data_IF_184443474669
#
_entry.id   IF_184443474669
#
_cell.length_a   1.000
_cell.length_b   1.000
_cell.length_c   1.000
_cell.angle_alpha   90.00
_cell.angle_beta   90.00
_cell.angle_gamma   90.00
#
_symmetry.space_group_name_H-M   'P 1'
#
loop_
_entity.id
_entity.type
_entity.pdbx_description
1 polymer ?
#
# COMPACT_ATOMS: atom_id res chain seq x y z
N UNK A 1 -17.00 17.45 30.78
CA UNK A 1 -15.93 16.30 30.71
C UNK A 1 -14.76 17.23 30.19
N UNK A 2 -13.49 17.02 30.72
CA UNK A 2 -12.53 17.71 30.69
C UNK A 2 -12.07 17.65 28.91
N UNK A 3 -11.74 18.56 28.83
CA UNK A 3 -11.21 18.52 27.51
C UNK A 3 -9.60 18.85 27.63
N UNK A 4 -8.67 17.86 27.84
CA UNK A 4 -7.41 17.51 28.16
C UNK A 4 -6.87 16.23 27.56
N UNK A 5 -6.05 16.31 27.01
CA UNK A 5 -4.93 15.19 26.79
C UNK A 5 -4.67 14.37 28.22
N UNK A 6 -4.91 12.78 27.68
CA UNK A 6 -4.89 12.40 28.52
C UNK A 6 -3.31 11.38 28.96
N UNK A 7 -1.88 12.32 27.82
CA UNK A 7 -1.00 12.17 28.14
C UNK A 7 0.07 13.27 28.87
N UNK A 8 -0.57 14.52 28.76
CA UNK A 8 -0.08 15.50 28.87
C UNK A 8 -0.79 16.72 29.45
N UNK A 9 -1.89 16.72 29.79
CA UNK A 9 -2.95 17.53 30.38
C UNK A 9 -3.01 18.69 29.74
N UNK A 10 -2.13 19.23 28.46
CA UNK A 10 -2.74 20.23 27.70
C UNK A 10 -3.51 19.98 26.61
N UNK A 11 -4.61 20.81 26.12
CA UNK A 11 -5.75 20.91 25.27
C UNK A 11 -5.53 19.54 24.33
N UNK A 12 -7.19 19.10 24.37
CA UNK A 12 -7.26 18.04 23.54
C UNK A 12 -7.58 17.91 22.00
N UNK A 13 -6.74 17.76 21.08
CA UNK A 13 -7.72 18.23 19.40
C UNK A 13 -8.13 17.17 18.81
N UNK A 14 -7.67 15.74 19.28
CA UNK A 14 -7.99 14.50 18.25
C UNK A 14 -8.60 13.51 19.77
N UNK A 15 -9.95 12.80 19.50
CA UNK A 15 -10.47 12.03 20.20
C UNK A 15 -10.25 10.91 19.17
N UNK A 16 -10.22 9.64 20.06
CA UNK A 16 -9.88 8.45 19.74
C UNK A 16 -10.81 7.54 19.93
N UNK A 17 -12.15 7.03 19.27
CA UNK A 17 -13.38 6.47 19.96
C UNK A 17 -13.15 4.99 20.04
N UNK A 18 -12.30 4.31 19.54
CA UNK A 18 -12.27 2.75 19.70
C UNK A 18 -10.90 2.86 20.72
N UNK A 19 -10.61 3.89 21.60
CA UNK A 19 -9.81 3.79 22.98
C UNK A 19 -10.05 4.68 23.86
N UNK A 20 -11.05 5.74 23.14
CA UNK A 20 -11.69 6.51 24.27
C UNK A 20 -10.55 7.58 24.66
N UNK A 21 -9.51 7.70 24.07
CA UNK A 21 -8.52 8.95 24.81
C UNK A 21 -8.68 9.78 23.85
N UNK A 22 -8.54 11.06 24.07
CA UNK A 22 -8.40 12.67 23.78
C UNK A 22 -6.76 12.88 24.06
N UNK A 23 -6.36 13.53 22.85
CA UNK A 23 -4.72 13.63 22.68
C UNK A 23 -4.53 14.90 21.89
N UNK A 24 -3.43 16.06 22.65
CA UNK A 24 -2.93 17.01 22.03
C UNK A 24 -2.37 16.55 20.61
N UNK A 25 -2.18 17.16 19.87
CA UNK A 25 -1.71 17.31 18.47
C UNK A 25 0.05 16.42 18.96
N UNK A 26 0.77 17.06 19.74
CA UNK A 26 2.08 16.27 19.81
C UNK A 26 1.94 14.64 19.97
N UNK A 27 1.15 14.99 21.27
CA UNK A 27 1.12 13.64 21.47
C UNK A 27 0.33 12.15 20.96
N UNK A 28 -0.79 12.75 20.13
CA UNK A 28 -1.32 12.37 19.03
C UNK A 28 -0.44 11.74 18.27
N UNK A 29 0.71 12.49 17.50
CA UNK A 29 1.68 12.29 16.42
C UNK A 29 2.29 11.26 16.85
N UNK A 30 3.08 11.30 18.31
CA UNK A 30 4.06 10.44 19.21
C UNK A 30 3.58 8.57 19.08
N UNK A 31 1.41 9.63 18.88
CA UNK A 31 1.29 7.66 19.75
C UNK A 31 1.40 6.65 17.98
N UNK A 32 0.84 7.85 16.71
CA UNK A 32 0.95 6.87 15.65
C UNK A 32 1.96 6.37 15.68
N UNK A 33 3.12 7.44 15.33
CA UNK A 33 4.75 6.74 14.94
C UNK A 33 5.06 5.66 16.18
N UNK A 34 5.10 5.94 17.51
CA UNK A 34 4.98 4.58 18.46
C UNK A 34 4.32 3.32 17.79
N UNK A 35 3.09 3.43 17.54
CA UNK A 35 1.81 2.63 17.30
C UNK A 35 2.63 1.46 15.75
N UNK A 36 3.34 2.38 14.78
CA UNK A 36 3.85 2.34 13.80
C UNK A 36 5.50 1.57 13.95
N UNK A 37 6.13 1.91 15.00
CA UNK A 37 6.79 1.53 15.65
C UNK A 37 6.83 0.03 15.97
N UNK A 38 5.87 -0.07 16.92
CA UNK A 38 5.57 -1.47 17.52
C UNK A 38 5.11 -2.32 16.82
N UNK A 39 4.62 -1.96 15.61
CA UNK A 39 3.30 -2.87 14.60
C UNK A 39 5.00 -3.42 14.04
N UNK A 40 5.78 -2.63 13.44
CA UNK A 40 7.37 -3.45 12.74
C UNK A 40 7.67 -4.29 13.52
N UNK A 41 8.69 -4.08 15.38
CA UNK A 41 8.97 -4.69 15.94
C UNK A 41 8.10 -6.11 16.11
N UNK A 42 6.95 -6.16 16.46
CA UNK A 42 6.03 -6.99 16.46
C UNK A 42 6.18 -8.11 15.60
N UNK A 43 6.13 -7.78 14.20
CA UNK A 43 5.96 -8.37 13.20
C UNK A 43 7.36 -8.72 12.86
N UNK A 44 8.25 -8.12 13.17
CA UNK A 44 9.76 -8.27 12.78
C UNK A 44 9.71 -8.32 11.05
N UNK A 45 9.03 -7.04 10.62
CA UNK A 45 9.11 -6.59 9.71
C UNK A 45 10.45 -5.93 8.44
N UNK A 46 11.23 -5.57 10.05
CA UNK A 46 12.23 -4.34 9.31
C UNK A 46 13.71 -5.26 10.17
N UNK A 47 14.99 -4.81 9.66
CA UNK A 47 15.74 -5.71 10.32
C UNK A 47 16.98 -4.14 10.29
N UNK A 48 17.57 -3.78 11.51
CA UNK A 48 18.43 -2.44 11.79
C UNK A 48 19.30 -2.10 10.36
N UNK A 49 19.85 -2.86 9.84
CA UNK A 49 20.33 -2.64 8.80
C UNK A 49 19.84 -2.93 7.07
N UNK A 50 18.84 -3.01 7.03
CA UNK A 50 17.87 -3.08 5.98
C UNK A 50 18.49 -2.37 4.90
N UNK A 51 18.34 -2.42 3.28
CA UNK A 51 17.88 -1.52 2.66
C UNK A 51 16.38 -1.24 2.38
N UNK A 52 15.67 -0.71 2.72
CA UNK A 52 14.13 -0.28 2.31
C UNK A 52 13.87 0.56 1.47
N UNK A 53 13.45 0.14 0.39
CA UNK A 53 12.24 0.55 -0.58
C UNK A 53 10.98 1.02 -0.36
N UNK A 54 10.90 2.54 -0.19
CA UNK A 54 9.47 2.92 -0.09
C UNK A 54 8.92 3.01 -1.00
N UNK A 55 7.42 2.37 -1.51
CA UNK A 55 6.85 2.94 -2.56
C UNK A 55 5.98 4.12 -2.20
N UNK A 56 6.26 5.18 -3.02
CA UNK A 56 5.90 6.53 -3.39
C UNK A 56 4.77 6.80 -4.03
N UNK A 57 3.34 7.31 -4.05
CA UNK A 57 2.50 7.22 -4.83
C UNK A 57 2.22 8.74 -5.03
N UNK A 58 2.70 9.61 -4.01
CA UNK A 58 2.19 11.11 -3.98
C UNK A 58 1.10 11.14 -3.05
N UNK A 59 0.33 9.62 -2.74
CA UNK A 59 -1.01 10.07 -2.35
C UNK A 59 -0.72 10.10 -0.60
N UNK A 60 -1.47 10.92 0.24
CA UNK A 60 -1.32 10.90 1.60
C UNK A 60 -0.72 9.85 2.71
N UNK A 61 -1.00 8.73 2.28
CA UNK A 61 -0.68 7.53 2.94
C UNK A 61 0.87 7.17 2.77
N UNK A 62 1.41 7.25 1.42
CA UNK A 62 2.84 7.22 0.91
C UNK A 62 3.59 8.22 1.27
N UNK A 63 3.28 9.21 1.78
CA UNK A 63 3.80 10.30 2.15
C UNK A 63 4.08 10.25 3.84
N UNK A 64 3.25 10.03 4.22
CA UNK A 64 2.93 9.65 5.85
C UNK A 64 3.70 8.38 5.94
N UNK A 65 3.65 7.23 5.65
CA UNK A 65 4.75 6.38 5.58
C UNK A 65 6.00 6.62 5.55
N UNK A 66 6.51 7.20 4.33
CA UNK A 66 7.92 7.88 4.07
C UNK A 66 8.38 9.20 5.07
N UNK A 67 7.68 9.49 6.12
CA UNK A 67 8.05 10.17 6.55
C UNK A 67 8.37 9.82 8.26
N UNK A 68 7.14 8.25 8.63
CA UNK A 68 7.30 7.97 9.81
C UNK A 68 8.56 7.45 9.80
N UNK A 69 8.58 6.35 8.62
CA UNK A 69 10.22 5.26 8.28
C UNK A 69 11.10 6.10 8.51
N UNK A 70 11.30 7.35 7.75
CA UNK A 70 12.46 8.30 8.04
C UNK A 70 12.98 8.76 9.27
N UNK A 71 11.49 9.37 10.20
CA UNK A 71 11.79 9.31 11.90
C UNK A 71 12.50 7.84 12.82
N UNK A 72 11.69 6.75 12.70
CA UNK A 72 12.12 5.15 12.62
C UNK A 72 13.97 5.33 12.33
N UNK A 73 14.05 4.97 11.02
CA UNK A 73 15.12 4.40 10.47
C UNK A 73 16.16 5.55 10.72
N UNK A 74 16.12 7.05 10.97
CA UNK A 74 17.46 7.59 10.77
C UNK A 74 18.00 7.47 13.16
N UNK A 75 17.35 6.25 13.27
CA UNK A 75 17.94 5.83 14.42
C UNK A 75 18.85 4.49 14.69
N UNK A 76 19.19 4.24 12.85
CA UNK A 76 19.75 2.75 13.09
C UNK A 76 20.75 3.60 11.85
N UNK A 77 21.73 3.85 12.12
CA UNK A 77 22.94 4.12 10.95
C UNK A 77 23.22 3.58 9.80
N UNK A 78 22.83 2.18 9.92
CA UNK A 78 23.40 0.69 9.30
C UNK A 78 22.15 0.98 8.10
N UNK A 79 20.87 1.56 8.46
CA UNK A 79 19.44 1.43 7.79
C UNK A 79 19.74 2.30 6.30
N UNK A 80 19.18 2.10 5.06
CA UNK A 80 18.88 3.04 4.07
C UNK A 80 17.25 2.44 3.74
N UNK A 81 17.22 4.14 3.45
CA UNK A 81 15.96 4.16 2.80
C UNK A 81 16.12 4.91 1.10
N UNK A 82 15.25 4.44 -0.06
CA UNK A 82 15.12 4.22 -0.83
C UNK A 82 13.66 4.70 -1.33
N UNK A 83 13.11 6.11 -2.24
CA UNK A 83 12.23 6.20 -2.44
C UNK A 83 12.21 5.41 -3.94
N UNK A 84 10.64 4.38 -4.58
CA UNK A 84 10.12 4.34 -5.67
C UNK A 84 8.89 4.71 -5.83
N UNK A 85 9.36 5.29 -7.24
CA UNK A 85 8.00 5.78 -7.98
C UNK A 85 7.80 4.96 -9.02
N UNK A 86 6.61 4.70 -9.17
CA UNK A 86 5.82 4.36 -10.26
C UNK A 86 4.97 5.36 -11.05
N UNK A 87 5.03 5.91 -12.19
CA UNK A 87 4.40 6.64 -13.26
C UNK A 87 3.66 5.93 -13.67
N UNK A 88 2.03 6.02 -13.83
CA UNK A 88 1.13 4.88 -13.83
C UNK A 88 1.04 5.65 -15.23
N UNK A 89 1.17 6.86 -15.95
CA UNK A 89 0.80 7.49 -17.07
C UNK A 89 -0.47 7.88 -17.11
N UNK A 90 -1.11 8.57 -15.85
CA UNK A 90 -2.70 8.94 -15.78
C UNK A 90 -2.14 10.21 -16.06
N UNK A 91 -2.67 11.02 -16.96
CA UNK A 91 -2.81 12.25 -17.32
C UNK A 91 -3.11 13.30 -16.48
N UNK A 92 -2.26 14.06 -15.93
CA UNK A 92 -2.40 15.92 -15.00
C UNK A 92 -1.84 15.11 -13.95
N UNK A 93 -2.36 13.49 -13.16
CA UNK A 93 -2.59 13.43 -11.90
C UNK A 93 -1.30 12.72 -11.85
N UNK A 94 -0.58 11.87 -12.69
CA UNK A 94 0.97 11.66 -12.82
C UNK A 94 2.11 11.92 -12.57
N UNK A 95 1.85 13.45 -13.41
CA UNK A 95 2.72 14.71 -13.09
C UNK A 95 2.85 15.37 -11.80
N UNK A 96 1.57 15.63 -11.00
CA UNK A 96 1.06 16.10 -10.10
C UNK A 96 2.04 15.15 -8.83
N UNK A 97 1.55 13.90 -8.53
CA UNK A 97 2.17 13.01 -7.94
C UNK A 97 3.39 12.71 -8.30
N UNK A 98 4.34 13.31 -9.21
CA UNK A 98 5.87 13.05 -9.10
C UNK A 98 6.64 14.19 -8.66
N UNK A 99 5.78 15.05 -9.41
CA UNK A 99 6.67 16.54 -8.45
C UNK A 99 6.18 16.29 -6.50
N UNK A 100 5.33 15.95 -6.16
CA UNK A 100 5.18 15.74 -5.17
C UNK A 100 6.67 15.14 -4.28
N UNK A 101 6.77 13.76 -4.68
CA UNK A 101 7.44 12.95 -4.78
C UNK A 101 9.10 13.28 -4.36
N UNK A 102 9.32 13.82 -5.63
CA UNK A 102 10.59 14.89 -5.54
C UNK A 102 10.70 15.94 -4.66
N UNK A 103 9.68 16.57 -4.11
CA UNK A 103 9.91 17.24 -2.98
C UNK A 103 10.33 16.99 -1.99
N UNK A 104 9.71 15.42 -1.50
CA UNK A 104 9.77 15.13 -0.30
C UNK A 104 10.95 14.35 -0.19
N UNK A 105 11.45 13.77 -1.50
CA UNK A 105 12.83 13.41 -1.59
C UNK A 105 13.84 14.04 -1.26
N UNK A 106 13.81 14.72 -1.73
CA UNK A 106 14.52 16.67 -1.31
C UNK A 106 14.70 16.99 0.01
N UNK A 107 13.53 17.29 0.51
CA UNK A 107 13.34 17.57 1.77
C UNK A 107 13.94 16.59 2.69
N UNK A 108 13.68 14.95 2.75
CA UNK A 108 13.96 14.44 3.63
C UNK A 108 15.38 13.93 3.62
N UNK A 109 16.45 14.84 2.33
CA UNK A 109 17.80 13.82 1.77
C UNK A 109 17.86 12.00 1.75
N UNK A 110 16.63 12.21 1.01
CA UNK A 110 16.60 10.40 0.42
C UNK A 110 16.53 10.32 -0.88
N UNK A 111 16.89 9.19 -1.46
CA UNK A 111 17.69 9.10 -2.62
C UNK A 111 16.07 8.27 -3.28
N UNK A 112 15.95 8.93 -4.78
CA UNK A 112 14.84 8.09 -5.66
C UNK A 112 14.98 7.94 -6.58
N UNK A 113 14.17 6.53 -6.99
CA UNK A 113 14.08 5.98 -8.57
C UNK A 113 12.96 6.19 -8.61
N UNK A 114 13.04 6.04 -10.12
CA UNK A 114 11.34 6.45 -10.64
C UNK A 114 11.42 5.35 -12.24
N UNK A 115 10.46 4.81 -12.11
CA UNK A 115 9.64 4.61 -13.97
C UNK A 115 8.99 4.51 -14.17
N UNK A 116 8.28 4.27 -15.43
CA UNK A 116 7.03 4.67 -15.89
C UNK A 116 6.19 3.71 -16.69
N UNK A 117 5.21 3.63 -16.28
CA UNK A 117 4.52 1.99 -17.62
C UNK A 117 4.92 2.06 -19.22
N UNK A 118 5.00 3.27 -19.26
CA UNK A 118 5.52 3.39 -20.66
C UNK A 118 6.62 2.63 -21.05
N UNK A 119 7.56 2.89 -20.39
CA UNK A 119 8.55 2.79 -20.23
C UNK A 119 8.97 1.09 -19.85
N UNK A 120 8.28 0.27 -18.88
CA UNK A 120 8.14 -1.02 -18.86
C UNK A 120 7.06 -1.82 -19.76
N UNK A 121 6.24 -1.33 -20.05
CA UNK A 121 5.05 -1.54 -20.71
C UNK A 121 4.62 -1.19 -22.03
N UNK A 122 5.67 -0.67 -22.37
CA UNK A 122 5.20 0.35 -23.79
C UNK A 122 4.02 1.15 -23.44
N UNK A 123 3.38 1.19 -22.98
CA UNK A 123 1.77 2.11 -22.93
C UNK A 123 1.83 2.55 -21.49
N UNK A 124 0.90 3.35 -21.52
CA UNK A 124 0.48 4.21 -20.09
C UNK A 124 -0.48 3.77 -19.95
N UNK A 125 -1.36 3.80 -18.60
CA UNK A 125 -2.52 3.21 -18.28
C UNK A 125 -3.25 3.72 -19.15
N UNK A 126 -3.63 5.10 -19.09
CA UNK A 126 -4.37 6.00 -20.05
C UNK A 126 -4.81 4.80 -21.26
N UNK A 127 -3.70 4.42 -21.98
CA UNK A 127 -3.86 3.93 -23.30
C UNK A 127 -4.12 2.70 -23.18
N UNK A 128 -3.92 1.74 -21.80
CA UNK A 128 -4.24 0.50 -21.66
C UNK A 128 -5.78 0.39 -21.48
N UNK A 129 -6.23 1.53 -21.12
CA UNK A 129 -7.79 1.75 -20.76
C UNK A 129 -8.62 2.03 -21.92
N UNK A 130 -7.83 2.89 -22.73
CA UNK A 130 -8.67 3.04 -24.37
C UNK A 130 -8.61 1.84 -24.97
N UNK A 131 -7.66 0.94 -24.85
CA UNK A 131 -8.21 -0.23 -25.55
C UNK A 131 -8.79 -1.30 -24.75
N UNK A 132 -8.97 -1.51 -23.81
CA UNK A 132 -9.45 -2.24 -23.10
C UNK A 132 -10.82 -1.88 -23.36
N UNK A 133 -11.58 -0.92 -23.46
CA UNK A 133 -12.66 -0.18 -23.47
C UNK A 133 -12.77 -0.45 -24.80
N UNK A 134 -12.56 -0.41 -26.05
CA UNK A 134 -12.76 -1.11 -27.02
C UNK A 134 -13.14 -2.65 -27.50
N UNK A 135 -12.43 -3.40 -26.64
CA UNK A 135 -12.74 -4.78 -26.49
C UNK A 135 -13.96 -5.23 -26.02
N UNK A 136 -14.76 -5.98 -26.73
CA UNK A 136 -16.05 -6.34 -27.00
C UNK A 136 -15.96 -7.24 -25.58
N UNK A 137 -14.38 -7.58 -24.81
CA UNK A 137 -14.39 -8.41 -23.79
C UNK A 137 -14.14 -7.61 -22.51
N UNK A 138 -14.96 -6.62 -22.40
CA UNK A 138 -14.56 -5.15 -21.22
C UNK A 138 -14.89 -6.25 -19.84
N UNK A 139 -13.99 -7.44 -19.15
CA UNK A 139 -14.07 -7.98 -17.92
C UNK A 139 -13.70 -7.33 -17.06
N UNK A 140 -12.49 -6.06 -16.78
CA UNK A 140 -12.29 -5.72 -15.93
C UNK A 140 -12.29 -4.31 -15.73
N UNK A 141 -12.50 -3.43 -14.85
CA UNK A 141 -11.93 -2.18 -14.48
C UNK A 141 -10.53 -1.63 -14.60
N UNK A 142 -10.07 -0.48 -14.58
CA UNK A 142 -8.98 0.28 -14.46
C UNK A 142 -7.95 -0.22 -13.68
N UNK A 143 -8.47 0.01 -12.29
CA UNK A 143 -7.77 -0.40 -10.91
C UNK A 143 -7.39 -1.93 -11.06
N UNK A 144 -7.81 -3.10 -11.71
CA UNK A 144 -7.31 -4.28 -11.96
C UNK A 144 -6.29 -4.38 -12.21
N UNK A 145 -6.04 -3.80 -13.96
CA UNK A 145 -4.85 -3.16 -14.96
C UNK A 145 -3.98 -2.57 -13.82
N UNK A 146 -3.91 -1.34 -13.20
CA UNK A 146 -3.10 -0.74 -12.24
C UNK A 146 -3.09 -1.35 -11.41
N UNK A 147 -3.32 -2.48 -10.63
CA UNK A 147 -3.35 -2.96 -9.27
C UNK A 147 -1.93 -4.27 -9.95
N UNK A 148 -1.78 -4.99 -11.22
CA UNK A 148 -1.34 -6.08 -11.38
C UNK A 148 0.35 -5.56 -12.07
N UNK A 149 0.29 -4.33 -12.69
CA UNK A 149 1.01 -3.54 -13.66
C UNK A 149 2.26 -2.99 -12.19
N UNK A 150 1.47 -2.04 -11.62
CA UNK A 150 1.87 -1.41 -10.79
C UNK A 150 2.53 -2.37 -9.58
N UNK A 151 2.12 -3.51 -9.29
CA UNK A 151 2.63 -4.45 -8.31
C UNK A 151 3.95 -5.26 -8.90
N UNK A 152 3.71 -5.59 -10.48
CA UNK A 152 4.59 -5.89 -10.98
C UNK A 152 6.50 -5.30 -11.07
N UNK A 153 6.38 -3.53 -11.50
CA UNK A 153 7.20 -2.61 -11.64
C UNK A 153 7.72 -2.70 -10.53
N UNK A 154 7.03 -2.40 -9.24
CA UNK A 154 7.62 -2.14 -8.00
C UNK A 154 8.45 -3.10 -7.64
N UNK A 155 8.10 -4.42 -7.85
CA UNK A 155 9.02 -5.82 -7.41
C UNK A 155 10.17 -5.92 -8.43
N UNK A 156 10.23 -5.72 -9.81
CA UNK A 156 11.21 -5.16 -10.25
C UNK A 156 12.28 -4.25 -10.27
N UNK A 157 11.74 -3.13 -9.77
CA UNK A 157 12.81 -1.70 -9.18
C UNK A 157 12.80 -1.73 -8.14
N UNK A 158 12.19 -2.61 -7.15
CA UNK A 158 13.02 -3.21 -5.87
C UNK A 158 14.39 -4.21 -6.08
N UNK A 159 14.03 -5.15 -6.86
CA UNK A 159 15.08 -6.34 -7.38
C UNK A 159 15.99 -5.21 -7.57
N UNK A 160 16.11 -4.58 -8.82
CA UNK A 160 16.71 -4.28 -9.75
C UNK A 160 17.90 -2.90 -8.55
N UNK A 161 17.27 -2.70 -7.65
CA UNK A 161 18.10 -1.88 -6.53
C UNK A 161 18.76 -2.47 -5.29
N UNK A 162 18.65 -3.52 -5.20
CA UNK A 162 19.13 -4.05 -4.31
C UNK A 162 18.29 -4.32 -2.87
N UNK A 163 17.00 -3.47 -2.85
CA UNK A 163 16.57 -3.30 -1.51
C UNK A 163 15.97 -5.02 -1.25
N UNK A 164 16.50 -5.20 0.57
CA UNK A 164 16.11 -6.51 1.13
C UNK A 164 14.73 -6.44 1.43
N UNK A 165 13.56 -4.93 1.04
CA UNK A 165 12.13 -5.29 1.45
C UNK A 165 12.30 -4.01 1.45
N UNK A 166 10.12 -4.33 0.62
CA UNK A 166 9.70 -3.26 -0.29
C UNK A 166 8.57 -2.44 0.72
N UNK A 167 8.20 -1.60 1.05
CA UNK A 167 7.33 -0.93 2.42
C UNK A 167 6.21 -0.43 1.29
N UNK A 168 4.59 -0.75 1.74
CA UNK A 168 3.67 0.13 0.71
C UNK A 168 2.92 0.56 1.72
N UNK A 169 2.14 1.77 1.54
CA UNK A 169 1.40 2.60 2.53
C UNK A 169 -0.20 1.98 2.90
N UNK A 170 -0.39 0.67 2.70
CA UNK A 170 -1.88 0.00 3.25
C UNK A 170 -1.86 0.22 4.57
N UNK A 171 -3.11 0.70 4.94
CA UNK A 171 -3.18 1.31 6.12
C UNK A 171 -4.36 0.05 6.69
N UNK A 172 -5.13 0.47 7.91
CA UNK A 172 -5.91 -0.61 8.89
C UNK A 172 -6.89 -0.84 7.92
N UNK A 173 -8.11 0.32 7.08
CA UNK A 173 -8.94 0.41 6.28
C UNK A 173 -8.52 -0.68 5.16
N UNK A 174 -7.71 -0.58 4.36
CA UNK A 174 -7.47 -0.92 3.67
C UNK A 174 -7.60 -2.67 3.93
N UNK A 175 -6.08 -2.99 4.80
CA UNK A 175 -6.36 -4.53 5.30
C UNK A 175 -7.56 -5.18 5.68
N UNK A 176 -8.60 -4.39 6.21
CA UNK A 176 -9.71 -4.78 6.57
C UNK A 176 -10.79 -5.03 5.48
N UNK A 177 -10.41 -3.90 4.71
CA UNK A 177 -11.28 -3.79 3.16
C UNK A 177 -10.94 -5.38 1.97
N UNK A 178 -9.74 -5.59 2.71
CA UNK A 178 -8.36 -6.67 1.78
C UNK A 178 -9.01 -8.27 2.75
N UNK A 179 -9.22 -8.31 3.60
CA UNK A 179 -9.56 -9.25 4.88
C UNK A 179 -10.98 -9.67 4.36
N UNK A 180 -12.19 -8.66 4.20
CA UNK A 180 -13.42 -8.67 4.18
C UNK A 180 -13.67 -9.60 2.49
N UNK A 181 -12.91 -8.65 1.76
CA UNK A 181 -13.28 -8.89 0.25
C UNK A 181 -12.50 -10.44 0.16
N UNK A 182 -11.65 -11.14 0.56
CA UNK A 182 -10.87 -12.11 0.39
C UNK A 182 -12.15 -13.00 1.08
N UNK A 183 -12.58 -13.31 2.61
CA UNK A 183 -13.73 -13.95 2.74
C UNK A 183 -15.10 -13.96 1.86
N UNK A 184 -15.32 -13.08 1.28
CA UNK A 184 -17.05 -13.06 0.91
C UNK A 184 -16.71 -13.61 -0.72
N UNK A 185 -15.47 -13.50 -0.89
CA UNK A 185 -15.00 -14.54 -2.14
C UNK A 185 -14.61 -15.58 -2.34
N UNK A 186 -14.33 -16.27 -1.29
CA UNK A 186 -14.33 -17.75 -0.65
C UNK A 186 -12.71 -18.02 -0.92
N UNK A 187 -11.74 -17.18 -1.04
CA UNK A 187 -10.48 -17.15 -1.61
C UNK A 187 -9.37 -17.35 -0.67
N UNK A 188 -9.18 -17.97 0.47
CA UNK A 188 -8.29 -18.58 1.25
C UNK A 188 -6.99 -18.13 0.56
N UNK A 189 -6.53 -18.62 -0.73
CA UNK A 189 -5.28 -18.11 -1.24
C UNK A 189 -4.92 -17.44 -0.88
N UNK A 190 -5.86 -16.29 -1.45
CA UNK A 190 -5.45 -14.71 -1.31
C UNK A 190 -5.67 -14.16 -0.14
N UNK A 191 -6.44 -14.67 1.19
CA UNK A 191 -6.56 -14.55 2.58
C UNK A 191 -5.31 -14.48 3.21
N UNK A 192 -4.93 -15.92 3.42
CA UNK A 192 -3.36 -16.32 3.06
C UNK A 192 -2.19 -15.89 2.71
N UNK A 193 -2.01 -15.22 1.81
CA UNK A 193 -1.12 -14.46 1.42
C UNK A 193 -0.88 -12.76 1.44
N UNK A 194 -2.31 -12.71 2.18
CA UNK A 194 -1.97 -11.13 2.50
C UNK A 194 -1.24 -10.69 4.01
N UNK A 195 -1.39 -11.85 4.49
CA UNK A 195 -0.51 -12.17 5.62
C UNK A 195 0.69 -11.42 5.94
N UNK A 196 1.76 -10.59 6.53
CA UNK A 196 2.66 -10.11 6.36
C UNK A 196 3.66 -11.00 6.89
N UNK A 197 4.38 -11.09 5.92
CA UNK A 197 5.20 -12.04 5.87
C UNK A 197 6.80 -11.48 5.39
N UNK A 198 7.77 -11.09 6.23
CA UNK A 198 8.82 -10.71 5.83
C UNK A 198 9.72 -11.51 5.23
N UNK A 199 9.28 -12.94 4.70
CA UNK A 199 10.18 -14.11 4.65
C UNK A 199 10.07 -13.75 2.89
N UNK A 200 11.43 -14.28 2.41
CA UNK A 200 11.63 -14.50 1.00
C UNK A 200 11.00 -15.65 0.23
N UNK A 201 9.97 -15.97 -0.47
CA UNK A 201 9.61 -16.99 -1.27
C UNK A 201 10.49 -17.43 -2.38
N UNK A 202 10.97 -16.66 -3.00
CA UNK A 202 11.44 -16.34 -4.24
C UNK A 202 12.55 -15.68 -4.65
N UNK A 203 13.91 -15.87 -5.02
CA UNK A 203 14.93 -15.04 -5.72
C UNK A 203 15.02 -13.88 -6.07
N UNK A 204 13.55 -13.77 -7.13
CA UNK A 204 13.14 -12.33 -7.61
C UNK A 204 11.90 -12.04 -6.71
N UNK A 205 11.62 -12.64 -6.27
CA UNK A 205 10.73 -11.38 -5.39
C UNK A 205 10.79 -11.10 -3.86
N UNK A 206 11.22 -9.45 -3.90
CA UNK A 206 11.50 -8.80 -3.05
C UNK A 206 10.18 -8.81 -1.98
N UNK A 207 10.41 -9.09 -0.43
CA UNK A 207 9.29 -9.25 0.70
C UNK A 207 8.77 -7.93 0.73
N UNK A 208 7.26 -7.60 0.79
CA UNK A 208 6.41 -6.68 0.89
C UNK A 208 6.31 -6.42 2.37
N UNK A 209 6.14 -5.52 2.89
CA UNK A 209 5.50 -4.90 4.60
C UNK A 209 4.74 -3.65 4.15
N UNK A 210 3.98 -3.41 5.65
CA UNK A 210 2.64 -2.93 5.40
C UNK A 210 3.04 -1.81 6.84
N UNK A 211 3.74 -0.99 7.18
CA UNK A 211 3.99 -0.99 8.08
C UNK A 211 2.71 0.53 9.29
N UNK A 212 1.68 0.70 8.08
CA UNK A 212 0.58 1.72 8.54
C UNK A 212 -0.76 0.36 9.03
N UNK A 213 -0.18 -0.80 8.62
CA UNK A 213 -1.36 -1.73 8.74
C UNK A 213 -2.80 -1.95 9.68
N UNK A 214 -1.58 -0.98 11.16
CA UNK A 214 -2.83 -0.85 12.26
C UNK A 214 -3.14 0.37 12.66
N UNK A 215 -2.79 1.30 11.97
CA UNK A 215 -3.21 2.44 11.46
C UNK A 215 -4.43 3.02 10.87
N UNK A 216 -5.46 3.74 10.88
CA UNK A 216 -6.93 3.71 10.82
C UNK A 216 -6.64 5.33 9.70
N UNK A 217 -7.33 5.16 8.54
CA UNK A 217 -7.01 5.84 7.26
C UNK A 217 -7.12 7.34 7.87
N UNK A 218 -8.62 7.36 8.83
CA UNK A 218 -9.02 8.82 9.40
C UNK A 218 -7.39 9.63 9.97
N UNK A 219 -6.32 8.55 11.02
CA UNK A 219 -5.46 9.38 11.42
C UNK A 219 -3.88 10.13 10.83
N UNK A 220 -4.15 8.74 9.67
CA UNK A 220 -3.29 9.10 8.79
C UNK A 220 -3.87 10.70 8.03
N UNK A 221 -4.54 10.77 7.96
CA UNK A 221 -4.90 11.82 7.34
C UNK A 221 -4.38 13.16 8.10
N UNK A 222 -5.35 12.86 9.33
CA UNK A 222 -4.97 14.09 10.85
C UNK A 222 -3.47 13.80 10.94
N UNK A 223 -3.04 12.71 10.77
CA UNK A 223 -1.11 13.19 10.82
C UNK A 223 -0.66 13.62 9.96
N UNK A 224 -1.10 13.71 8.93
CA UNK A 224 -0.59 14.59 7.19
C UNK A 224 -1.20 15.64 7.73
N UNK A 225 -2.16 16.10 8.36
CA UNK A 225 -2.26 17.67 8.60
C UNK A 225 -1.38 18.51 9.13
N UNK A 226 -1.31 17.87 10.63
CA UNK A 226 -0.50 17.76 11.80
C UNK A 226 0.72 18.31 11.47
N UNK A 227 1.40 17.68 10.47
CA UNK A 227 2.81 17.57 10.19
C UNK A 227 3.20 18.54 8.84
N UNK A 228 1.44 19.27 8.42
CA UNK A 228 1.75 19.94 7.11
C UNK A 228 2.18 19.18 5.94
N UNK A 229 2.30 17.71 5.51
CA UNK A 229 2.68 17.10 4.38
C UNK A 229 1.93 17.12 3.36
N UNK A 230 2.40 17.95 1.98
CA UNK A 230 2.03 17.85 0.96
C UNK A 230 1.74 16.40 0.27
N UNK A 231 0.38 16.81 -0.13
CA UNK A 231 0.33 15.25 -0.98
C UNK A 231 -1.16 15.90 -1.79
N UNK A 232 -1.19 14.64 -3.02
CA UNK A 232 -2.34 14.79 -4.19
C UNK A 232 -3.34 14.39 -2.62
N UNK A 233 -4.28 15.27 -2.92
CA UNK A 233 -5.55 15.34 -2.37
C UNK A 233 -6.63 14.62 -3.59
N UNK A 234 -6.42 14.67 -5.19
CA UNK A 234 -6.85 14.52 -5.52
C UNK A 234 -7.48 13.43 -6.01
N UNK A 235 -8.57 12.79 -5.91
CA UNK A 235 -8.87 10.75 -5.94
C UNK A 235 -8.29 10.91 -7.91
N UNK A 236 -7.82 8.95 -7.90
CA UNK A 236 -7.81 8.49 -8.91
C UNK A 236 -8.90 8.93 -9.85
N UNK A 237 -8.83 9.96 -11.40
CA UNK A 237 -9.62 10.07 -12.44
C UNK A 237 -10.54 8.48 -12.87
N UNK A 238 -9.47 7.25 -11.97
CA UNK A 238 -10.24 5.86 -12.53
C UNK A 238 -10.71 5.02 -11.43
N UNK A 239 -10.61 5.96 -10.47
CA UNK A 239 -11.78 5.24 -8.99
C UNK A 239 -12.91 5.22 -9.27
N UNK A 240 -13.37 3.59 -9.39
CA UNK A 240 -14.75 3.40 -10.09
C UNK A 240 -15.21 2.96 -8.50
N UNK A 241 -16.85 2.92 -8.61
CA UNK A 241 -17.86 2.38 -7.46
C UNK A 241 -17.34 1.00 -8.07
N UNK A 242 -17.42 -0.14 -6.78
CA UNK A 242 -17.30 -1.41 -6.91
C UNK A 242 -17.69 -2.31 -6.13
N UNK A 243 -17.05 -3.41 -5.34
CA UNK A 243 -17.39 -4.44 -4.37
C UNK A 243 -16.58 -4.10 -3.28
N UNK A 244 -15.33 -3.45 -3.68
CA UNK A 244 -14.12 -2.96 -2.78
C UNK A 244 -14.87 -1.73 -1.73
N UNK A 245 -15.54 -0.58 -2.67
CA UNK A 245 -16.41 0.35 -2.18
C UNK A 245 -17.45 0.35 -1.04
N UNK A 246 -18.49 -0.93 -1.42
CA UNK A 246 -19.66 -1.57 -0.47
C UNK A 246 -19.14 -1.83 0.48
N UNK A 247 -17.90 -2.51 0.45
CA UNK A 247 -17.17 -3.35 2.00
C UNK A 247 -16.59 -2.41 2.39
N UNK A 248 -15.75 -1.02 1.87
CA UNK A 248 -15.44 0.37 2.91
C UNK A 248 -16.89 0.81 3.47
N UNK A 249 -18.00 1.16 2.95
CA UNK A 249 -18.75 1.80 3.09
C UNK A 249 -19.13 0.78 4.20
N UNK A 250 -19.59 -0.24 4.23
CA UNK A 250 -20.02 -1.02 5.85
C UNK A 250 -19.62 -1.62 6.52
N UNK A 251 -17.55 -1.10 6.47
CA UNK A 251 -16.77 -0.83 7.68
C UNK A 251 -16.96 0.03 8.21
N UNK A 252 -17.11 0.90 7.60
CA UNK A 252 -17.23 2.55 8.06
C UNK A 252 -18.62 2.85 8.53
N UNK A 253 -19.50 1.72 8.50
CA UNK A 253 -20.87 2.67 9.42
C UNK A 253 -20.79 1.32 10.68
N UNK A 254 -20.05 0.35 10.27
CA UNK A 254 -19.49 -0.67 11.82
C UNK A 254 -18.92 0.34 12.27
N UNK A 255 -17.80 0.58 11.96
CA UNK A 255 -17.11 1.56 12.63
C UNK A 255 -17.54 2.54 13.72
N UNK A 256 -18.15 3.04 12.66
CA UNK A 256 -18.76 4.62 13.49
C UNK A 256 -19.98 3.96 14.73
N UNK A 257 -20.54 2.65 14.56
CA UNK A 257 -21.46 2.26 15.47
C UNK A 257 -20.91 1.38 16.87
N UNK A 258 -20.14 1.18 16.27
CA UNK A 258 -19.09 0.05 17.11
C UNK A 258 -17.50 0.41 16.60
N UNK A 259 -17.34 1.43 17.77
CA UNK A 259 -15.36 1.97 17.26
C UNK A 259 -14.71 0.51 17.72
N UNK A 260 -13.66 0.09 17.17
CA UNK A 260 -12.93 -0.70 17.04
C UNK A 260 -13.15 -1.99 16.35
N UNK A 261 -14.10 -2.17 15.45
CA UNK A 261 -14.62 -3.12 14.60
C UNK A 261 -13.30 -3.60 13.93
N UNK A 262 -12.35 -2.40 12.97
CA UNK A 262 -11.74 -2.57 11.96
C UNK A 262 -10.16 -3.28 13.22
N UNK A 263 -10.18 -3.19 14.11
CA UNK A 263 -9.40 -3.29 14.71
C UNK A 263 -9.47 -5.08 15.11
N UNK A 264 -10.93 -5.08 15.70
CA UNK A 264 -11.20 -6.30 15.86
C UNK A 264 -11.00 -7.36 14.87
N UNK A 265 -11.37 -7.24 13.65
CA UNK A 265 -11.39 -7.90 12.00
C UNK A 265 -9.53 -8.54 11.77
N UNK A 266 -8.95 -7.32 12.33
CA UNK A 266 -7.14 -7.59 12.33
C UNK A 266 -7.15 -7.93 13.06
N UNK A 267 -7.15 -8.36 14.50
CA UNK A 267 -6.55 -8.87 15.00
C UNK A 267 -7.34 -10.92 14.74
N UNK A 268 -8.59 -10.80 14.60
CA UNK A 268 -8.75 -12.21 13.96
C UNK A 268 -8.53 -12.80 12.96
N UNK A 269 -7.84 -11.92 12.10
CA UNK A 269 -6.88 -12.23 10.90
C UNK A 269 -5.69 -12.64 11.04
N UNK A 270 -4.96 -11.87 12.04
CA UNK A 270 -3.35 -12.00 12.20
C UNK A 270 -3.50 -13.89 13.39
N UNK A 271 -4.57 -14.30 14.01
CA UNK A 271 -4.67 -14.95 14.85
C UNK A 271 -5.01 -16.44 14.07
N UNK A 272 -5.59 -15.96 12.89
CA UNK A 272 -6.57 -17.15 11.63
C UNK A 272 -5.48 -17.55 10.91
N UNK A 273 -4.75 -16.63 9.85
CA UNK A 273 -4.04 -16.86 8.69
C UNK A 273 -2.98 -17.46 8.77
N UNK A 274 -2.22 -17.21 10.26
CA UNK A 274 -0.99 -18.60 10.27
C UNK A 274 -1.48 -20.14 10.24
N UNK A 275 -2.70 -19.95 10.31
CA UNK A 275 -3.15 -21.48 10.63
C UNK A 275 -3.68 -22.33 9.55
N UNK A 276 -4.08 -21.09 8.52
CA UNK A 276 -4.46 -21.65 7.20
C UNK A 276 -3.19 -22.75 6.67
N UNK A 277 -4.30 -23.35 6.19
CA UNK A 277 -3.47 -24.09 5.25
C UNK A 277 -4.28 -24.20 3.54
N UNK A 278 -3.26 -23.90 3.06
CA UNK A 278 -3.54 -23.88 1.55
C UNK A 278 -2.44 -24.33 0.74
N UNK A 279 -3.07 -24.92 -0.70
CA UNK A 279 -1.93 -25.75 -1.56
C UNK A 279 -1.05 -24.64 -2.37
N UNK A 280 0.19 -24.50 -1.59
CA UNK A 280 1.00 -23.79 -2.08
C UNK A 280 1.42 -24.16 -4.00
N UNK A 281 0.70 -23.49 -4.86
CA UNK A 281 1.56 -23.34 -6.03
C UNK A 281 2.98 -23.01 -6.11
N UNK A 282 3.70 -23.73 -6.62
CA UNK A 282 5.48 -23.09 -6.75
C UNK A 282 5.33 -22.14 -7.21
N UNK A 283 6.35 -21.08 -6.97
CA UNK A 283 6.34 -19.80 -8.06
C UNK A 283 7.74 -20.51 -8.64
N UNK A 284 7.14 -19.81 -10.10
CA UNK A 284 8.02 -20.40 -11.43
C UNK A 284 7.85 -18.71 -11.77
N UNK A 285 9.03 -18.93 -13.26
CA UNK A 285 9.52 -17.82 -13.97
C UNK A 285 8.08 -18.14 -14.75
N UNK A 286 7.65 -16.51 -15.24
CA UNK A 286 6.83 -16.46 -16.46
C UNK A 286 7.73 -16.83 -17.43
N UNK A 287 7.07 -17.43 -18.57
CA UNK A 287 7.73 -18.21 -20.16
C UNK A 287 7.56 -16.97 -21.15
N UNK A 288 6.61 -15.57 -20.69
CA UNK A 288 6.87 -14.49 -21.27
C UNK A 288 7.63 -13.38 -21.27
N UNK A 289 8.23 -13.02 -19.82
CA UNK A 289 8.89 -12.22 -19.45
C UNK A 289 9.74 -12.39 -18.02
N UNK A 290 10.12 -13.42 -17.66
CA UNK A 290 11.32 -14.17 -16.73
C UNK A 290 10.76 -13.76 -15.06
N UNK A 291 9.38 -13.35 -14.48
CA UNK A 291 9.08 -12.55 -13.74
C UNK A 291 8.36 -13.34 -12.58
N UNK A 292 8.69 -13.80 -11.78
CA UNK A 292 7.98 -14.72 -10.46
C UNK A 292 6.17 -14.84 -10.62
N UNK A 293 5.87 -16.04 -11.12
CA UNK A 293 4.48 -16.35 -10.68
C UNK A 293 4.33 -17.33 -10.81
N UNK A 294 2.95 -18.04 -9.91
CA UNK A 294 2.55 -19.08 -9.84
C UNK A 294 1.97 -20.03 -10.82
N UNK A 295 1.74 -19.23 -12.20
CA UNK A 295 1.22 -19.50 -13.28
C UNK A 295 2.10 -19.60 -14.18
N UNK A 296 2.06 -20.56 -15.71
CA UNK A 296 3.52 -20.61 -16.57
C UNK A 296 3.34 -18.86 -17.58
N UNK A 297 2.37 -18.41 -17.32
CA UNK A 297 2.65 -17.02 -17.80
C UNK A 297 1.74 -15.45 -17.14
N UNK A 298 2.16 -15.15 -16.03
CA UNK A 298 1.99 -14.33 -14.90
C UNK A 298 1.02 -13.28 -15.73
N UNK A 299 0.10 -12.83 -14.49
CA UNK A 299 -1.17 -11.84 -15.25
C UNK A 299 -0.85 -10.69 -15.73
N UNK A 300 0.13 -10.08 -15.37
CA UNK A 300 0.39 -8.92 -16.44
C UNK A 300 1.19 -9.06 -17.70
N UNK A 301 1.24 -10.24 -17.87
CA UNK A 301 1.63 -10.68 -19.75
C UNK A 301 -0.05 -11.24 -20.10
N UNK A 302 -0.45 -11.84 -19.37
CA UNK A 302 -2.12 -12.24 -19.34
C UNK A 302 -2.69 -11.50 -19.99
N UNK A 303 -2.66 -10.29 -19.41
CA UNK A 303 -3.60 -8.65 -19.50
C UNK A 303 -3.64 -8.37 -20.55
N UNK A 304 -2.04 -7.89 -20.80
CA UNK A 304 -1.45 -7.36 -22.02
C UNK A 304 -1.79 -7.78 -23.38
N UNK A 305 -0.92 -8.94 -22.92
CA UNK A 305 -1.24 -9.57 -24.45
C UNK A 305 -2.64 -9.92 -25.06
N UNK A 306 -3.82 -9.89 -24.13
CA UNK A 306 -5.49 -9.36 -24.07
C UNK A 306 -5.54 -8.44 -25.10
N UNK A 307 -4.60 -7.63 -24.65
CA UNK A 307 -5.06 -5.72 -25.36
C UNK A 307 -4.03 -6.04 -26.74
N UNK A 308 -3.07 -6.91 -27.19
CA UNK A 308 -2.54 -7.09 -28.28
C UNK A 308 -3.71 -7.93 -29.07
N UNK A 309 -4.27 -8.71 -28.72
CA UNK A 309 -5.16 -9.61 -29.55
C UNK A 309 -6.49 -9.01 -30.08
N UNK A 310 -6.69 -7.60 -29.65
CA UNK A 310 -8.42 -7.15 -29.95
C UNK A 310 -7.66 -5.81 -30.96
N UNK A 311 -6.52 -5.79 -31.49
CA UNK A 311 -6.01 -5.22 -32.59
C UNK A 311 -6.93 -5.35 -33.71
N UNK A 312 -8.16 -4.68 -34.37
CA UNK A 312 -8.44 -5.15 -35.53
C UNK A 312 -7.63 -5.22 -36.51
N UNK A 313 -7.21 -6.17 -37.52
CA UNK A 313 -6.29 -6.15 -38.24
C UNK A 313 -6.70 -5.22 -39.78
#
# INVERSE_FOLDING_TARGET
>A
MSNQCKKCSKTAVVFLPYSGEKLCRKCFLNSVERRVHKEIARTKMLKRSDHIGVAVSGGKDSVVLLHILHKIESKFPESKLLIIHIDEGISQYSEHNLKIVKKHAKELNIPLIQTSYKEIYGKTLDEIIKIAEKSENRRLGACSYCGVLRRKALNKMAREANVDCLTTAHNLDDETQTILLNILKGDLNRLKRNYPSPQKIHPKLVPRIKPLRTIPEKETTLYAYYRNLSHNSKPCPYTTEGYRDDIRVFLNQMERKRPGTKYNILRLYDKLAPQLTINKKPVQECLTCGEPCAEKVCKACQLLNRLNKDKPI
#
